data_IF_051434039165
#
_entry.id   IF_051434039165
#
_cell.length_a   1.000
_cell.length_b   1.000
_cell.length_c   1.000
_cell.angle_alpha   90.00
_cell.angle_beta   90.00
_cell.angle_gamma   90.00
#
_symmetry.space_group_name_H-M   'P 1'
#
loop_
_entity.id
_entity.type
_entity.pdbx_description
1 polymer ?
#
# COMPACT_ATOMS: atom_id res chain seq x y z
N UNK A 1 -20.72 -5.31 -21.98
CA UNK A 1 -20.46 -5.63 -20.70
C UNK A 1 -20.28 -3.74 -20.21
N UNK A 2 -20.83 -2.95 -19.72
CA UNK A 2 -19.73 -1.57 -19.22
C UNK A 2 -19.52 -1.86 -17.56
N UNK A 3 -18.15 -2.13 -17.79
CA UNK A 3 -17.57 -1.96 -16.50
C UNK A 3 -17.53 -0.64 -15.20
N UNK A 4 -18.40 -1.31 -14.88
CA UNK A 4 -18.39 -0.32 -13.10
C UNK A 4 -17.69 0.01 -13.00
N UNK A 5 -17.21 1.70 -12.82
CA UNK A 5 -15.79 1.85 -12.03
C UNK A 5 -16.32 1.48 -10.62
N UNK A 6 -15.98 0.43 -9.94
CA UNK A 6 -15.74 -0.03 -8.48
C UNK A 6 -15.10 0.59 -7.90
N UNK A 7 -15.25 1.71 -7.48
CA UNK A 7 -14.17 2.75 -6.66
C UNK A 7 -14.12 1.65 -5.08
N UNK A 8 -12.72 1.37 -5.27
CA UNK A 8 -12.55 1.02 -3.43
C UNK A 8 -12.71 1.47 -2.52
N UNK A 9 -13.46 1.26 -1.88
CA UNK A 9 -12.98 2.08 -0.06
C UNK A 9 -11.84 1.76 0.30
N UNK A 10 -11.25 2.97 1.06
CA UNK A 10 -10.29 3.05 1.77
C UNK A 10 -9.96 1.84 2.97
N UNK A 11 -11.28 1.34 3.63
CA UNK A 11 -11.41 0.28 4.24
C UNK A 11 -10.87 -1.22 3.41
N UNK A 12 -11.23 -1.16 2.32
CA UNK A 12 -10.85 -2.88 1.34
C UNK A 12 -9.67 -2.53 1.06
N UNK A 13 -9.23 -1.00 0.41
CA UNK A 13 -7.55 -1.05 0.00
C UNK A 13 -6.75 -1.28 1.02
N UNK A 14 -7.25 -0.77 2.58
CA UNK A 14 -6.22 -0.95 3.43
C UNK A 14 -5.85 -2.74 3.45
N UNK A 15 -7.35 -3.59 4.00
CA UNK A 15 -7.47 -4.97 3.75
C UNK A 15 -6.57 -5.62 3.02
N UNK A 16 -7.00 -5.15 1.79
CA UNK A 16 -6.11 -5.50 0.58
C UNK A 16 -4.61 -5.70 0.60
N UNK A 17 -4.26 -4.58 1.15
CA UNK A 17 -2.48 -3.97 1.25
C UNK A 17 -1.62 -5.00 2.45
N UNK A 18 -2.83 -4.71 3.58
CA UNK A 18 -2.40 -5.61 4.89
C UNK A 18 -2.12 -7.41 4.44
N UNK A 19 -2.84 -8.05 4.05
CA UNK A 19 -2.38 -9.15 3.48
C UNK A 19 -1.06 -9.55 2.68
N UNK A 20 -0.87 -8.43 2.02
CA UNK A 20 0.58 -8.30 1.50
C UNK A 20 1.66 -7.73 2.24
N UNK A 21 1.48 -7.39 3.79
CA UNK A 21 2.46 -6.75 4.41
C UNK A 21 2.87 -5.54 3.82
N UNK A 22 1.61 -4.43 3.39
CA UNK A 22 1.41 -2.96 3.41
C UNK A 22 0.31 -2.97 4.29
N UNK A 23 1.00 -1.32 4.60
CA UNK A 23 -0.14 -0.66 5.53
C UNK A 23 -0.23 1.05 4.49
N UNK A 24 -1.80 0.99 4.80
CA UNK A 24 -1.80 2.50 4.54
C UNK A 24 -2.08 3.62 5.89
N UNK A 25 -2.55 4.73 5.82
CA UNK A 25 -2.79 5.49 6.80
C UNK A 25 -3.19 6.71 6.08
N UNK A 26 -4.40 7.48 6.42
CA UNK A 26 -5.11 8.91 5.71
C UNK A 26 -4.76 10.01 7.40
N UNK A 27 -4.07 10.86 6.50
CA UNK A 27 -4.41 12.34 7.15
C UNK A 27 -4.45 13.27 6.28
N UNK A 28 -5.68 14.17 6.52
CA UNK A 28 -6.67 14.95 5.69
C UNK A 28 -6.77 14.26 4.34
N UNK A 29 -5.77 15.01 3.55
CA UNK A 29 -6.48 14.35 2.22
C UNK A 29 -5.18 13.62 1.73
N UNK A 30 -4.32 13.64 2.23
CA UNK A 30 -2.72 12.59 2.34
C UNK A 30 -3.02 11.41 2.57
N UNK A 31 -2.56 10.75 1.59
CA UNK A 31 -2.64 8.81 1.90
C UNK A 31 -0.94 8.19 2.66
N UNK A 32 -0.62 8.01 2.98
CA UNK A 32 0.83 7.49 3.63
C UNK A 32 1.12 5.88 2.85
N UNK A 33 1.77 5.31 2.28
CA UNK A 33 1.45 3.87 1.99
C UNK A 33 2.78 3.65 2.65
N UNK A 34 3.26 2.45 3.45
CA UNK A 34 4.61 2.04 3.96
C UNK A 34 4.23 0.56 4.09
N UNK A 35 5.47 0.00 4.11
CA UNK A 35 5.58 -1.54 4.84
C UNK A 35 4.91 -1.44 6.13
N UNK A 36 5.19 -2.83 6.39
CA UNK A 36 4.83 -2.92 8.73
C UNK A 36 6.12 -3.13 8.72
N UNK A 37 6.06 -1.52 9.49
CA UNK A 37 7.89 -1.89 10.64
C UNK A 37 8.64 -0.94 9.54
N UNK A 38 8.42 -0.21 7.98
CA UNK A 38 8.82 0.67 7.28
C UNK A 38 9.63 1.94 8.08
N UNK A 39 10.68 2.29 7.65
CA UNK A 39 11.15 3.68 8.50
C UNK A 39 10.65 4.72 7.21
N UNK A 40 10.48 6.26 7.92
CA UNK A 40 9.46 6.70 6.91
C UNK A 40 10.15 7.38 6.01
N UNK A 41 11.41 7.17 5.61
CA UNK A 41 11.92 7.25 3.88
C UNK A 41 11.55 6.55 3.24
N UNK A 42 11.26 5.04 3.52
CA UNK A 42 10.59 4.77 2.57
C UNK A 42 9.14 4.05 2.43
N UNK A 43 8.14 5.72 2.93
CA UNK A 43 6.68 5.96 2.65
C UNK A 43 6.77 6.21 1.68
N UNK A 44 5.63 6.13 0.60
CA UNK A 44 4.98 6.97 -0.18
C UNK A 44 3.73 7.69 0.07
N UNK A 45 3.80 8.84 -0.42
CA UNK A 45 2.65 9.62 -0.53
C UNK A 45 1.21 10.03 -1.31
N UNK A 46 -0.06 10.04 -1.66
CA UNK A 46 -0.60 10.20 -2.61
C UNK A 46 -2.03 10.85 -2.30
N UNK A 47 -2.58 11.61 -2.93
CA UNK A 47 -4.09 11.87 -2.69
C UNK A 47 -5.33 10.59 -3.25
N UNK A 48 -4.63 10.15 -4.09
CA UNK A 48 -5.61 8.79 -4.37
C UNK A 48 -5.60 7.44 -3.60
N UNK A 49 -6.63 6.89 -4.07
CA UNK A 49 -6.91 5.19 -3.06
C UNK A 49 -6.12 4.44 -4.76
N UNK A 50 -6.78 5.01 -5.69
CA UNK A 50 -5.97 4.29 -7.17
C UNK A 50 -4.72 3.76 -6.82
N UNK A 51 -3.87 4.87 -6.82
CA UNK A 51 -2.33 5.07 -6.85
C UNK A 51 -2.36 4.75 -5.28
N UNK A 52 -2.57 4.37 -4.07
CA UNK A 52 -2.20 4.05 -3.08
C UNK A 52 -2.16 2.32 -3.10
N UNK A 53 -3.03 1.81 -3.52
CA UNK A 53 -3.58 0.73 -3.87
C UNK A 53 -1.79 0.15 -5.13
N UNK A 54 -1.97 0.83 -6.14
CA UNK A 54 -1.05 0.71 -7.08
C UNK A 54 0.62 0.25 -6.74
N UNK A 55 0.52 1.70 -5.72
CA UNK A 55 2.18 1.95 -5.43
C UNK A 55 2.24 0.57 -3.92
N UNK A 56 1.80 0.34 -3.33
CA UNK A 56 1.03 -0.64 -2.40
C UNK A 56 1.94 -1.72 -2.94
N UNK A 57 1.10 -2.36 -3.97
CA UNK A 57 1.38 -4.14 -4.66
C UNK A 57 2.76 -3.75 -5.47
N UNK A 58 3.16 -2.69 -5.52
CA UNK A 58 4.10 -2.44 -6.18
C UNK A 58 5.26 -2.69 -5.39
N UNK A 59 4.98 -2.51 -3.93
CA UNK A 59 5.96 -2.34 -2.76
C UNK A 59 6.15 -3.67 -2.14
N UNK A 60 5.39 -4.40 -2.30
CA UNK A 60 5.00 -5.90 -1.87
C UNK A 60 5.92 -6.91 -2.84
N UNK A 61 5.98 -6.21 -4.61
CA UNK A 61 7.10 -6.95 -5.13
C UNK A 61 8.38 -7.36 -4.54
N UNK A 62 8.62 -8.68 -4.70
CA UNK A 62 10.47 -9.13 -4.18
C UNK A 62 11.37 -8.25 -4.37
N UNK A 63 11.07 -7.81 -5.80
CA UNK A 63 12.69 -6.77 -5.84
C UNK A 63 12.38 -5.30 -5.63
N UNK A 64 11.41 -5.13 -4.61
CA UNK A 64 11.40 -4.08 -3.79
C UNK A 64 11.21 -4.36 -2.18
N UNK A 65 11.44 -5.74 -1.63
CA UNK A 65 11.18 -5.84 -0.30
C UNK A 65 12.55 -5.38 0.24
N UNK A 66 12.51 -4.81 1.56
CA UNK A 66 13.90 -4.54 2.21
C UNK A 66 14.41 -5.83 2.24
N UNK A 67 15.52 -5.44 2.26
CA UNK A 67 16.77 -6.71 2.15
C UNK A 67 16.63 -7.92 3.81
N UNK A 68 15.73 -7.12 4.79
CA UNK A 68 15.64 -7.49 6.38
C UNK A 68 14.48 -8.23 6.31
N UNK A 69 13.67 -8.51 4.99
CA UNK A 69 12.11 -8.76 5.13
C UNK A 69 12.22 -10.07 4.87
N UNK A 70 13.25 -10.63 4.17
CA UNK A 70 13.38 -12.38 3.64
C UNK A 70 14.35 -13.03 4.88
N UNK A 71 15.02 -12.19 5.71
CA UNK A 71 15.76 -12.93 6.45
C UNK A 71 15.28 -13.94 7.98
N UNK A 72 14.31 -13.79 7.90
CA UNK A 72 13.13 -14.49 9.38
C UNK A 72 12.53 -15.19 8.57
N UNK A 73 12.24 -15.78 8.01
CA UNK A 73 11.99 -16.89 7.65
C UNK A 73 12.00 -18.50 7.58
#
# INVERSE_FOLDING_TARGET
MVAGEWKMTFREVREQLRIVGVLISKRGSSIRVNHFGGMPETACFTSSLDEALTAGLSMARPKHLPKNWCAHR
#
